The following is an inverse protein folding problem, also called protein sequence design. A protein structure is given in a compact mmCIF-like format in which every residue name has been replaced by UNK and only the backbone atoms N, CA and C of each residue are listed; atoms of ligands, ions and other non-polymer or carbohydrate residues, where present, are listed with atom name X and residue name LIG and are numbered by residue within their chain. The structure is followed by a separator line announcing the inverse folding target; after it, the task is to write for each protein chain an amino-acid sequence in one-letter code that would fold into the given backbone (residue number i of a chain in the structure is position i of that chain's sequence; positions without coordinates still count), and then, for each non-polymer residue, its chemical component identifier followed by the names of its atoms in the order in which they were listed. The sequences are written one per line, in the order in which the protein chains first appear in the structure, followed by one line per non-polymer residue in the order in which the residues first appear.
data_IF_100022936648
#
_entry.id   IF_100022936648
#
_cell.length_a   1.000
_cell.length_b   1.000
_cell.length_c   1.000
_cell.angle_alpha   90.00
_cell.angle_beta   90.00
_cell.angle_gamma   90.00
#
_symmetry.space_group_name_H-M   'P 1'
#
loop_
_entity.id
_entity.type
_entity.pdbx_description
1 polymer ?
#
# COMPACT_ATOMS: atom_id res chain seq x y z
N UNK A 1 7.75 11.42 -10.33
CA UNK A 1 6.54 11.44 -11.62
C UNK A 1 7.02 11.62 -12.53
N UNK A 2 6.52 10.88 -13.47
CA UNK A 2 6.46 11.10 -15.02
C UNK A 2 5.27 10.95 -15.69
N UNK A 3 5.03 11.25 -16.78
CA UNK A 3 4.04 11.33 -17.33
C UNK A 3 3.32 9.93 -17.31
N UNK A 4 3.91 8.58 -17.67
CA UNK A 4 3.18 7.81 -17.75
C UNK A 4 2.31 7.08 -16.34
N UNK A 5 3.17 7.77 -15.31
CA UNK A 5 2.61 7.88 -13.80
C UNK A 5 0.97 8.79 -13.34
N UNK A 6 0.92 9.26 -14.19
CA UNK A 6 -0.21 9.94 -14.44
C UNK A 6 -1.77 9.76 -15.11
N UNK A 7 -1.06 8.67 -16.45
CA UNK A 7 -1.77 8.29 -17.44
C UNK A 7 -2.57 6.71 -16.61
N UNK A 8 -0.98 6.28 -15.93
CA UNK A 8 -1.45 4.52 -15.67
C UNK A 8 -2.54 4.66 -14.05
N UNK A 9 -2.59 6.16 -13.32
CA UNK A 9 -3.14 6.11 -12.07
C UNK A 9 -4.62 6.14 -12.28
N UNK A 10 -5.26 6.69 -13.24
CA UNK A 10 -7.38 6.85 -13.47
C UNK A 10 -7.30 5.55 -13.74
N UNK A 11 -6.35 4.48 -14.67
CA UNK A 11 -6.99 2.89 -15.31
C UNK A 11 -6.66 2.20 -14.36
N UNK A 12 -5.65 2.32 -12.82
CA UNK A 12 -5.58 1.48 -11.72
C UNK A 12 -6.61 1.53 -10.65
N UNK A 13 -6.57 2.96 -11.22
CA UNK A 13 -8.17 3.79 -10.13
C UNK A 13 -9.66 2.63 -10.50
N UNK A 14 -9.94 2.90 -11.50
CA UNK A 14 -10.77 2.59 -12.85
C UNK A 14 -11.19 1.15 -12.04
N UNK A 15 -10.05 0.30 -12.44
CA UNK A 15 -9.43 -1.24 -11.91
C UNK A 15 -9.93 -1.77 -10.23
N UNK A 16 -9.65 -0.60 -9.33
CA UNK A 16 -10.39 -0.63 -7.89
C UNK A 16 -11.26 -0.99 -7.75
N UNK A 17 -12.03 0.62 -8.64
CA UNK A 17 -13.15 0.83 -8.52
C UNK A 17 -14.35 -0.19 -8.82
N UNK A 18 -14.04 -1.39 -9.82
CA UNK A 18 -14.38 -2.05 -10.34
C UNK A 18 -14.77 -3.71 -9.32
N UNK A 19 -13.30 -3.87 -8.91
CA UNK A 19 -13.07 -4.52 -7.92
C UNK A 19 -14.16 -4.61 -6.61
N UNK A 20 -13.51 -3.00 -6.06
CA UNK A 20 -14.76 -2.56 -4.76
C UNK A 20 -16.13 -2.37 -4.99
N UNK A 21 -16.07 -1.95 -6.33
CA UNK A 21 -18.31 -2.17 -6.44
C UNK A 21 -18.82 -3.49 -6.85
N UNK A 22 -17.94 -4.48 -7.06
CA UNK A 22 -18.52 -5.65 -6.89
C UNK A 22 -18.87 -6.27 -5.28
N UNK A 23 -17.74 -5.86 -4.62
CA UNK A 23 -17.41 -6.02 -3.50
C UNK A 23 -18.76 -5.58 -2.35
N UNK A 24 -18.89 -4.20 -3.26
CA UNK A 24 -19.94 -3.54 -2.02
C UNK A 24 -21.24 -4.18 -2.40
N UNK A 25 -21.81 -4.76 -3.88
CA UNK A 25 -22.84 -4.86 -4.17
C UNK A 25 -23.69 -6.38 -3.13
N UNK A 26 -22.17 -6.51 -2.58
CA UNK A 26 -22.94 -7.79 -1.59
C UNK A 26 -23.32 -7.25 -0.10
N UNK A 27 -22.92 -6.35 -0.03
CA UNK A 27 -24.10 -5.24 1.20
C UNK A 27 -25.63 -5.03 1.06
N UNK A 28 -26.42 -5.47 1.74
CA UNK A 28 -27.88 -5.17 1.56
C UNK A 28 -28.20 -4.25 1.98
N UNK A 29 -27.92 -3.06 3.26
CA UNK A 29 -27.82 -2.02 3.73
C UNK A 29 -27.46 -0.67 2.90
N UNK A 30 -28.34 -0.10 2.16
CA UNK A 30 -27.89 1.12 1.40
C UNK A 30 -26.59 2.06 2.45
N UNK A 31 -26.92 2.38 3.70
CA UNK A 31 -25.90 3.36 4.72
C UNK A 31 -24.41 2.67 4.34
N UNK A 32 -24.57 1.40 4.84
CA UNK A 32 -23.13 0.68 4.49
C UNK A 32 -22.33 0.61 3.10
N UNK A 33 -23.17 0.97 2.07
CA UNK A 33 -22.91 0.92 0.44
C UNK A 33 -22.07 2.34 0.39
N UNK A 34 -23.00 3.46 1.08
CA UNK A 34 -22.76 4.90 0.84
C UNK A 34 -21.39 5.20 1.59
N UNK A 35 -21.02 4.82 2.73
CA UNK A 35 -19.88 5.14 3.69
C UNK A 35 -19.05 4.08 2.92
N UNK A 36 -19.11 3.09 2.46
CA UNK A 36 -17.95 1.88 1.62
C UNK A 36 -17.74 2.71 0.65
N UNK A 37 -18.39 3.46 -0.53
CA UNK A 37 -18.17 4.06 -1.55
C UNK A 37 -17.16 5.55 -1.06
N UNK A 38 -17.71 6.22 -0.05
CA UNK A 38 -16.85 7.36 0.24
C UNK A 38 -15.61 7.11 1.10
N UNK A 39 -15.32 6.26 1.49
CA UNK A 39 -13.86 5.47 2.36
C UNK A 39 -12.92 4.96 1.05
N UNK A 40 -13.78 4.76 0.21
CA UNK A 40 -12.80 4.21 -1.25
C UNK A 40 -12.49 5.56 -1.41
N UNK A 41 -12.98 6.56 -2.08
CA UNK A 41 -12.58 8.14 -2.60
C UNK A 41 -11.67 8.36 -1.85
N UNK A 42 -11.76 8.19 -0.66
CA UNK A 42 -10.90 9.36 0.54
C UNK A 42 -9.71 8.76 0.27
N UNK A 43 -9.69 7.41 0.44
CA UNK A 43 -8.41 6.11 0.22
C UNK A 43 -7.81 6.60 -1.02
N UNK A 44 -8.56 7.31 -1.98
CA UNK A 44 -7.68 6.80 -3.29
C UNK A 44 -7.64 8.53 -3.45
N UNK A 45 -7.75 9.31 -2.84
CA UNK A 45 -7.39 11.10 -3.24
C UNK A 45 -5.92 11.04 -2.20
N UNK A 46 -6.69 10.28 -0.94
CA UNK A 46 -5.03 10.19 0.14
C UNK A 46 -4.14 10.18 -0.67
N UNK A 47 -3.99 9.03 -1.50
CA UNK A 47 -2.66 8.38 -1.75
C UNK A 47 -1.58 9.30 -2.75
N UNK A 48 -1.88 10.80 -3.11
CA UNK A 48 -1.89 11.56 -4.15
C UNK A 48 -0.64 12.44 -3.66
N UNK A 49 -1.25 13.29 -2.60
CA UNK A 49 -0.52 13.81 -1.76
C UNK A 49 0.40 13.14 -0.46
N UNK A 50 -0.21 11.75 -0.28
CA UNK A 50 1.00 11.42 0.93
C UNK A 50 1.89 10.78 -0.66
N UNK A 51 1.57 10.33 -1.63
CA UNK A 51 3.25 10.01 -2.42
C UNK A 51 3.73 11.31 -2.74
N UNK A 52 3.25 12.33 -3.02
CA UNK A 52 3.61 13.79 -3.06
C UNK A 52 5.25 14.03 -2.09
N UNK A 53 4.75 14.27 -0.92
CA UNK A 53 5.39 14.39 0.55
C UNK A 53 6.31 13.37 0.34
N UNK A 54 6.08 12.29 0.54
CA UNK A 54 6.84 10.87 0.87
C UNK A 54 8.29 11.13 -0.77
N UNK A 55 7.53 11.35 -2.43
CA UNK A 55 8.64 11.49 -3.41
C UNK A 55 9.47 12.46 -3.07
N UNK A 56 8.74 13.59 -2.79
CA UNK A 56 10.02 15.34 -2.82
C UNK A 56 9.67 15.86 -1.79
N UNK A 57 8.97 15.96 -0.91
CA UNK A 57 9.41 16.44 0.72
C UNK A 57 9.99 15.84 1.60
N UNK A 58 9.77 15.00 1.66
CA UNK A 58 10.65 14.01 2.68
C UNK A 58 11.02 12.75 2.09
N UNK A 59 11.67 12.35 1.48
CA UNK A 59 12.12 10.74 1.06
C UNK A 59 12.38 10.21 2.58
N UNK A 60 11.58 9.86 3.00
CA UNK A 60 11.92 8.80 4.00
C UNK A 60 11.94 6.92 3.52
N UNK A 61 12.32 5.69 4.42
CA UNK A 61 12.55 4.63 4.10
C UNK A 61 11.32 4.25 3.81
N UNK A 62 10.14 4.70 3.04
CA UNK A 62 9.04 3.96 2.09
C UNK A 62 9.58 4.36 0.77
N UNK A 63 10.48 5.14 0.48
CA UNK A 63 10.88 5.87 -0.98
C UNK A 63 12.11 5.66 -0.98
N UNK A 64 13.11 6.02 -0.44
CA UNK A 64 14.74 5.46 -0.37
C UNK A 64 15.24 3.97 -0.46
N UNK A 65 14.55 3.08 0.75
CA UNK A 65 14.81 2.01 0.91
C UNK A 65 13.44 0.63 0.08
N UNK A 66 12.46 0.83 0.53
CA UNK A 66 11.57 -0.10 0.32
C UNK A 66 10.85 -0.12 -0.91
N UNK A 67 10.60 1.00 -1.36
CA UNK A 67 10.20 1.32 -3.30
C UNK A 67 11.60 1.17 -4.19
N UNK A 68 12.50 1.88 -3.89
CA UNK A 68 14.29 1.65 -4.39
C UNK A 68 14.40 0.31 -4.58
N UNK A 69 14.64 -0.46 -3.52
CA UNK A 69 15.26 -1.75 -4.00
C UNK A 69 14.19 -3.19 -4.10
N UNK A 70 13.12 -2.49 -3.99
CA UNK A 70 11.91 -3.53 -4.35
C UNK A 70 11.69 -3.77 -5.94
N UNK A 71 11.55 -2.35 -6.64
CA UNK A 71 11.91 -2.26 -7.65
C UNK A 71 13.33 -2.49 -8.32
N UNK A 72 14.26 -2.68 -7.55
CA UNK A 72 15.42 -3.42 -8.44
C UNK A 72 15.27 -4.70 -8.12
N UNK A 73 14.99 -5.13 -6.94
CA UNK A 73 14.89 -6.88 -7.34
C UNK A 73 14.02 -7.42 -8.19
N UNK A 74 12.52 -6.20 -8.05
CA UNK A 74 12.30 -6.78 -9.33
C UNK A 74 12.72 -7.07 -10.83
N UNK A 75 13.82 -5.99 -11.11
CA UNK A 75 13.84 -5.76 -12.30
C UNK A 75 15.49 -6.60 -12.42
N UNK A 76 16.21 -7.22 -11.66
CA UNK A 76 17.16 -8.20 -11.40
C UNK A 76 16.07 -9.69 -11.60
N UNK A 77 15.03 -9.98 -11.20
CA UNK A 77 14.13 -11.34 -11.35
C UNK A 77 14.14 -11.15 -13.33
N UNK A 78 13.29 -9.83 -13.88
CA UNK A 78 13.15 -9.67 -14.74
C UNK A 78 13.88 -9.94 -16.23
N UNK A 79 15.81 -9.22 -15.57
CA UNK A 79 16.86 -9.95 -16.57
C UNK A 79 16.98 -10.71 -16.41
N UNK A 80 17.24 -11.98 -15.20
CA UNK A 80 17.04 -13.08 -15.31
C UNK A 80 16.24 -13.90 -13.95
N UNK A 81 15.51 -14.50 -14.07
CA UNK A 81 14.26 -15.52 -13.58
C UNK A 81 15.19 -16.37 -12.68
N UNK A 82 16.56 -16.70 -12.66
CA UNK A 82 17.33 -17.13 -11.31
C UNK A 82 17.32 -16.23 -10.32
N UNK A 83 17.17 -15.22 -10.18
CA UNK A 83 17.14 -14.27 -9.33
C UNK A 83 15.71 -14.23 -8.60
N UNK A 84 14.47 -14.86 -8.77
CA UNK A 84 13.44 -15.26 -8.11
C UNK A 84 13.82 -15.75 -6.57
N UNK A 85 14.72 -16.29 -6.15
CA UNK A 85 15.58 -16.53 -5.35
C UNK A 85 15.18 -15.84 -4.02
N UNK A 86 15.72 -14.90 -4.31
CA UNK A 86 15.06 -13.25 -3.75
C UNK A 86 13.67 -12.73 -2.76
N UNK A 87 13.04 -13.50 -3.29
CA UNK A 87 11.50 -13.67 -2.71
C UNK A 87 11.39 -14.19 -1.14
N UNK A 88 12.27 -15.74 -1.32
CA UNK A 88 12.18 -16.27 -0.51
C UNK A 88 13.44 -16.83 0.52
N UNK A 89 14.50 -16.85 -0.07
CA UNK A 89 15.79 -16.45 0.67
C UNK A 89 15.91 -15.49 2.72
N UNK A 90 16.19 -16.03 3.46
CA UNK A 90 16.50 -15.57 4.09
C UNK A 90 17.03 -13.93 4.29
N UNK A 91 17.02 -13.10 4.77
CA UNK A 91 17.89 -11.74 4.50
C UNK A 91 19.67 -12.04 5.01
N UNK A 92 20.07 -12.60 5.84
CA UNK A 92 21.54 -12.67 5.75
C UNK A 92 22.12 -13.13 5.04
N UNK A 93 21.23 -14.13 3.64
CA UNK A 93 22.01 -14.33 2.53
C UNK A 93 21.43 -13.53 1.17
N UNK A 94 20.96 -12.09 1.61
CA UNK A 94 20.93 -11.70 0.96
C UNK A 94 22.09 -10.75 0.63
N UNK A 95 22.61 -10.98 -0.99
CA UNK A 95 23.59 -10.24 -1.50
C UNK A 95 23.69 -9.03 -1.61
N UNK A 96 24.35 -7.92 -0.88
CA UNK A 96 24.48 -6.43 -0.39
C UNK A 96 25.11 -5.76 -1.56
N UNK A 97 25.68 -6.97 -2.31
CA UNK A 97 26.19 -5.58 -3.51
C UNK A 97 26.00 -5.73 -4.56
N UNK A 98 24.00 -6.12 -4.38
CA UNK A 98 22.76 -5.86 -5.71
C UNK A 98 22.47 -4.89 -4.96
N UNK A 99 21.85 -4.18 -4.12
CA UNK A 99 21.66 -2.85 -3.55
C UNK A 99 21.60 -1.91 -4.81
N UNK A 100 20.82 -1.43 -4.96
CA UNK A 100 20.46 0.05 -5.88
C UNK A 100 21.18 1.16 -5.20
N UNK A 101 20.72 1.23 -3.90
CA UNK A 101 21.75 2.79 -3.40
C UNK A 101 22.46 2.17 -2.50
N UNK A 102 23.94 2.17 -2.39
CA UNK A 102 24.75 2.06 -1.38
C UNK A 102 24.43 2.17 0.25
N UNK A 103 23.71 3.39 -0.15
CA UNK A 103 23.44 4.15 1.86
C UNK A 103 22.28 2.83 2.06
N UNK A 104 21.69 2.14 1.65
CA UNK A 104 21.16 1.11 2.12
C UNK A 104 21.80 -0.53 2.64
N UNK A 105 23.14 -0.23 2.98
CA UNK A 105 23.86 -1.21 3.34
C UNK A 105 23.64 -1.60 4.50
N UNK A 106 23.30 -2.73 5.51
CA UNK A 106 22.70 -2.92 6.47
C UNK A 106 21.42 -3.30 6.77
N UNK A 107 20.45 -2.28 6.05
CA UNK A 107 19.51 -2.09 6.13
C UNK A 107 18.28 -3.26 5.90
N UNK A 108 18.85 -4.09 4.80
CA UNK A 108 18.41 -5.07 4.33
C UNK A 108 18.96 -6.45 5.03
N UNK A 109 19.86 -6.39 6.17
CA UNK A 109 20.01 -7.65 7.15
C UNK A 109 19.20 -7.88 7.89
N UNK A 110 18.33 -6.92 8.44
CA UNK A 110 17.01 -7.22 8.98
C UNK A 110 16.06 -7.41 8.30
N UNK A 111 15.61 -8.94 8.77
CA UNK A 111 14.55 -9.75 8.23
C UNK A 111 13.11 -8.88 8.03
N UNK A 112 13.17 -7.87 9.00
CA UNK A 112 11.56 -7.19 8.97
C UNK A 112 11.49 -6.10 7.81
N UNK A 113 12.92 -5.63 7.50
CA UNK A 113 13.02 -4.66 6.74
C UNK A 113 12.74 -5.35 5.27
N UNK A 114 13.75 -6.78 4.99
CA UNK A 114 13.68 -7.32 3.94
C UNK A 114 12.47 -8.07 3.72
N UNK A 115 11.35 -7.97 4.56
CA UNK A 115 9.91 -8.90 4.08
C UNK A 115 9.06 -7.79 3.70
N UNK A 116 9.49 -6.75 4.25
CA UNK A 116 8.81 -5.46 3.46
C UNK A 116 8.89 -6.01 1.76
N UNK A 117 10.50 -5.18 1.47
CA UNK A 117 10.97 -5.14 0.25
C UNK A 117 10.88 -6.85 -0.32
N UNK A 118 10.82 -7.77 0.18
CA UNK A 118 9.48 -8.77 -0.40
C UNK A 118 7.85 -8.97 -1.20
N UNK A 119 7.83 -8.38 -0.24
CA UNK A 119 6.09 -7.95 -0.67
C UNK A 119 5.76 -6.99 -1.84
N UNK A 120 7.19 -6.15 -1.60
CA UNK A 120 6.65 -4.63 -2.31
C UNK A 120 7.14 -4.94 -3.71
N UNK A 121 8.17 -5.76 -3.48
CA UNK A 121 8.88 -6.37 -5.21
C UNK A 121 7.87 -7.11 -5.86
N UNK A 122 6.74 -8.28 -5.22
CA UNK A 122 5.81 -8.58 -5.89
C UNK A 122 5.04 -7.72 -6.42
N UNK A 123 4.55 -6.41 -5.42
CA UNK A 123 3.74 -5.51 -5.83
C UNK A 123 3.86 -4.82 -6.66
N UNK A 124 5.33 -4.14 -6.92
CA UNK A 124 6.24 -3.54 -7.48
C UNK A 124 6.27 -4.26 -9.41
N UNK A 125 6.27 -5.22 -9.48
CA UNK A 125 5.99 -5.73 -10.86
C UNK A 125 4.51 -5.69 -11.29
N UNK A 126 3.28 -5.88 -10.86
CA UNK A 126 2.18 -5.63 -10.65
C UNK A 126 1.78 -3.93 -10.87
N UNK A 127 2.79 -2.98 -10.02
CA UNK A 127 2.55 -1.40 -10.38
C UNK A 127 3.31 -0.99 -11.51
N UNK A 128 4.06 -1.91 -12.10
CA UNK A 128 5.12 -1.25 -13.26
C UNK A 128 6.14 -0.58 -12.74
N UNK A 129 6.65 -0.60 -11.41
CA UNK A 129 7.78 -0.13 -10.70
C UNK A 129 6.85 1.37 -10.56
N UNK A 130 6.27 1.83 -10.67
CA UNK A 130 5.39 3.03 -10.35
C UNK A 130 5.19 3.38 -9.17
N UNK A 131 6.03 4.50 -8.60
CA UNK A 131 5.59 3.98 -7.04
C UNK A 131 4.45 4.61 -6.54
N UNK A 132 3.60 5.79 -7.31
CA UNK A 132 2.06 6.37 -6.78
C UNK A 132 1.07 4.80 -6.74
N UNK A 133 1.29 4.08 -7.54
CA UNK A 133 0.41 3.11 -8.14
C UNK A 133 0.92 1.72 -6.93
N UNK A 134 2.31 1.56 -6.37
CA UNK A 134 2.53 0.86 -5.81
C UNK A 134 1.94 1.94 -4.07
N UNK A 135 1.83 3.12 -4.31
CA UNK A 135 1.08 3.00 -2.98
C UNK A 135 -0.59 3.49 -3.03
N UNK A 136 -1.03 3.11 -4.30
CA UNK A 136 -2.80 2.89 -4.46
C UNK A 136 -2.86 1.46 -4.02
N UNK A 137 -1.71 0.62 -4.06
CA UNK A 137 -2.03 -0.88 -3.91
C UNK A 137 -2.50 -1.35 -2.14
N UNK A 138 -1.24 -0.27 -1.74
CA UNK A 138 -1.25 -0.41 -0.36
C UNK A 138 -2.59 0.00 0.38
N UNK A 139 -2.71 1.47 -0.32
CA UNK A 139 -4.00 2.05 0.30
C UNK A 139 -5.04 0.99 0.04
N UNK A 140 -5.52 0.57 -0.85
CA UNK A 140 -6.44 -0.75 -1.11
C UNK A 140 -6.32 -1.72 -0.94
N UNK A 141 -5.07 -2.10 0.01
CA UNK A 141 -5.30 -3.34 0.95
C UNK A 141 -5.26 -2.88 2.17
N UNK A 142 -5.02 -1.95 2.93
CA UNK A 142 -5.43 -1.35 4.10
C UNK A 142 -6.78 -0.28 4.20
N UNK A 143 -7.11 -0.05 3.65
CA UNK A 143 -8.39 0.03 3.06
C UNK A 143 -9.76 -1.23 3.07
N UNK A 144 -9.00 -2.56 2.87
CA UNK A 144 -9.89 -3.62 2.78
C UNK A 144 -9.80 -4.23 4.50
N UNK A 145 -9.32 -4.34 5.40
CA UNK A 145 -8.42 -4.42 6.86
C UNK A 145 -9.36 -3.37 7.47
N UNK A 146 -9.53 -1.98 7.22
CA UNK A 146 -10.21 -1.08 8.34
C UNK A 146 -11.90 -1.16 7.59
N UNK A 147 -11.87 -1.43 6.62
CA UNK A 147 -13.68 -2.07 6.71
C UNK A 147 -13.92 -3.19 7.00
N UNK A 148 -13.19 -3.92 7.20
CA UNK A 148 -13.79 -5.21 7.93
C UNK A 148 -13.85 -4.63 9.74
N UNK A 149 -12.63 -4.17 10.31
CA UNK A 149 -13.06 -3.86 11.36
C UNK A 149 -14.04 -2.21 11.64
N UNK A 150 -14.49 -1.57 11.28
CA UNK A 150 -15.59 -1.02 11.09
C UNK A 150 -16.94 -1.90 10.92
N UNK A 151 -17.18 -2.67 10.14
CA UNK A 151 -17.88 -3.70 9.99
C UNK A 151 -18.03 -4.45 11.65
N UNK A 152 -16.70 -4.99 12.13
CA UNK A 152 -16.77 -5.44 13.27
C UNK A 152 -17.25 -4.44 14.08
N UNK A 153 -17.13 -3.28 14.46
CA UNK A 153 -17.64 -2.04 15.47
C UNK A 153 -18.99 -2.14 15.02
N UNK A 154 -19.35 -2.22 13.79
CA UNK A 154 -21.36 -1.89 13.58
C UNK A 154 -21.87 -2.99 13.80
N UNK A 155 -21.46 -4.08 14.09
CA UNK A 155 -22.40 -5.41 14.23
C UNK A 155 -22.23 -5.80 15.71
N UNK A 156 -20.59 -5.37 16.54
CA UNK A 156 -20.77 -5.78 17.71
C UNK A 156 -21.21 -4.47 18.55
N UNK A 157 -22.48 -4.56 19.03
CA UNK A 157 -23.31 -3.81 20.03
C UNK A 157 -22.62 -3.64 21.21
N UNK A 158 -21.52 -3.17 21.29
CA UNK A 158 -20.70 -2.82 22.59
C UNK A 158 -20.04 -1.49 22.57
N UNK A 159 -20.99 -0.51 22.99
CA UNK A 159 -20.48 0.76 23.69
C UNK A 159 -19.86 1.63 23.42
N UNK A 160 -20.70 2.87 22.57
CA UNK A 160 -20.20 3.93 21.88
C UNK A 160 -21.48 4.89 21.76
N UNK A 161 -22.54 4.65 21.98
CA UNK A 161 -23.79 5.53 21.28
C UNK A 161 -23.92 7.03 22.11
N UNK A 162 -23.14 7.40 23.31
CA UNK A 162 -23.28 8.10 23.95
C UNK A 162 -22.13 8.83 24.49
N UNK A 163 -20.80 8.42 24.02
CA UNK A 163 -19.56 9.67 24.31
C UNK A 163 -18.84 9.34 22.92
N UNK A 164 -18.65 9.20 22.25
CA UNK A 164 -17.41 9.54 20.99
C UNK A 164 -17.86 10.06 19.24
N UNK A 165 -17.98 10.91 19.13
CA UNK A 165 -18.00 12.05 18.12
C UNK A 165 -17.79 10.87 16.52
N UNK A 166 -18.53 10.79 15.95
CA UNK A 166 -18.72 10.17 14.56
C UNK A 166 -17.10 10.48 13.52
N UNK A 167 -16.22 11.54 13.74
CA UNK A 167 -14.96 11.39 13.77
C UNK A 167 -14.28 10.71 14.35
N UNK A 168 -14.15 9.86 15.07
CA UNK A 168 -13.52 8.81 15.87
C UNK A 168 -13.53 7.23 14.88
N UNK A 169 -14.77 7.21 14.20
CA UNK A 169 -14.52 5.74 13.49
C UNK A 169 -14.03 6.24 12.57
N UNK A 170 -13.83 7.58 12.02
CA UNK A 170 -13.56 7.45 10.60
C UNK A 170 -11.56 7.79 10.82
N UNK A 171 -10.97 8.19 11.99
CA UNK A 171 -9.84 8.10 12.52
C UNK A 171 -8.91 7.29 12.16
N UNK A 172 -9.67 5.71 12.28
CA UNK A 172 -8.42 4.98 11.56
C UNK A 172 -8.89 4.56 9.87
N UNK A 173 -9.58 5.41 9.14
CA UNK A 173 -9.63 5.16 7.83
C UNK A 173 -8.48 6.32 7.48
N UNK A 174 -8.38 7.52 8.55
CA UNK A 174 -7.73 8.69 7.79
C UNK A 174 -5.88 8.07 8.17
N UNK A 175 -5.70 7.82 9.48
CA UNK A 175 -4.18 6.83 10.25
C UNK A 175 -3.77 6.01 9.78
N UNK A 176 -4.47 4.87 9.25
CA UNK A 176 -4.20 3.38 8.45
C UNK A 176 -3.86 3.59 6.90
N UNK A 177 -3.36 4.97 6.42
CA UNK A 177 -2.51 5.53 5.64
C UNK A 177 -1.22 5.68 5.44
N UNK A 178 -0.85 5.58 7.47
CA UNK A 178 0.57 5.84 7.20
C UNK A 178 0.91 4.12 8.01
N UNK A 179 1.33 3.37 7.30
CA UNK A 179 2.58 2.30 8.08
C UNK A 179 3.48 2.92 8.32
N UNK A 180 3.24 3.18 9.72
CA UNK A 180 4.88 3.09 10.83
C UNK A 180 5.10 1.92 10.36
N UNK A 181 6.19 1.98 9.35
CA UNK A 181 7.72 1.48 9.43
C UNK A 181 8.57 2.28 8.36
#
# INVERSE_FOLDING_TARGET
MGFLDLLLFPVYVALFYFLFRARRNRYDDPVLKYYHKQAFWIKVIAVVPFTLFNAILSPGDSFLLYYTESANIANLILKDFSNIKWLYLPSIDFDQSLLKNPLNLGYLRSENNYMIVRITSVLSYLALHKYVILNLFFSMISFSGVWRLYRFFMNSTLICINSLPLPFCIYPLLCSGVPAF
#
